data_IF_818952286754
#
_entry.id   IF_818952286754
#
_cell.length_a   1.000
_cell.length_b   1.000
_cell.length_c   1.000
_cell.angle_alpha   90.00
_cell.angle_beta   90.00
_cell.angle_gamma   90.00
#
_symmetry.space_group_name_H-M   'P 1'
#
loop_
_entity.id
_entity.type
_entity.pdbx_description
1 polymer ?
#
# COMPACT_ATOMS: atom_id res chain seq x y z
N UNK A 1 3.83 7.77 -11.66
CA UNK A 1 3.49 6.48 -10.92
C UNK A 1 5.62 7.01 -10.04
N UNK A 2 5.74 6.96 -9.47
CA UNK A 2 7.05 6.96 -8.59
C UNK A 2 8.19 6.47 -9.30
N UNK A 3 9.45 6.79 -9.82
CA UNK A 3 10.04 6.38 -10.67
C UNK A 3 11.08 5.47 -9.92
N UNK A 4 11.25 5.48 -8.58
CA UNK A 4 11.93 4.57 -7.53
C UNK A 4 10.86 2.73 -7.40
N UNK A 5 9.84 3.00 -8.14
CA UNK A 5 8.81 1.85 -8.38
C UNK A 5 8.88 1.04 -9.56
N UNK A 6 9.49 1.92 -10.43
CA UNK A 6 9.56 1.25 -11.76
C UNK A 6 10.89 -0.13 -12.04
N UNK A 7 11.56 0.17 -10.90
CA UNK A 7 12.10 -1.17 -10.99
C UNK A 7 11.80 -2.37 -10.42
N UNK A 8 11.19 -2.51 -9.61
CA UNK A 8 10.38 -3.30 -9.19
C UNK A 8 9.03 -4.37 -10.60
N UNK A 9 9.38 -5.52 -10.98
CA UNK A 9 9.35 -5.82 -11.79
C UNK A 9 7.88 -7.21 -11.17
N UNK A 10 8.05 -7.37 -10.43
CA UNK A 10 6.74 -8.51 -9.63
C UNK A 10 5.51 -6.96 -9.19
N UNK A 11 4.73 -7.06 -9.51
CA UNK A 11 3.86 -6.09 -9.25
C UNK A 11 2.11 -6.18 -10.06
N UNK A 12 1.32 -5.86 -9.35
CA UNK A 12 -0.16 -5.64 -9.80
C UNK A 12 -1.03 -4.86 -9.50
N UNK A 13 -1.97 -4.42 -9.70
CA UNK A 13 -3.12 -3.22 -9.23
C UNK A 13 -4.43 -3.92 -9.26
N UNK A 14 -5.39 -3.37 -8.57
CA UNK A 14 -6.70 -3.97 -8.39
C UNK A 14 -7.54 -2.64 -7.77
N UNK A 15 -8.54 -2.04 -8.51
CA UNK A 15 -9.57 -1.41 -8.60
C UNK A 15 -10.94 -1.84 -7.12
N UNK A 16 -11.24 -0.92 -6.18
CA UNK A 16 -12.03 -1.62 -5.27
C UNK A 16 -12.99 -0.09 -4.91
N UNK A 17 -14.04 -0.44 -5.18
CA UNK A 17 -15.32 0.49 -5.09
C UNK A 17 -15.92 0.04 -3.43
N UNK A 18 -16.73 0.82 -2.47
CA UNK A 18 -18.12 0.83 -1.29
C UNK A 18 -18.56 -0.48 -1.37
N UNK A 19 -18.83 -0.80 -2.58
CA UNK A 19 -19.81 -2.24 -3.02
C UNK A 19 -19.11 -3.72 -2.72
N UNK A 20 -17.68 -3.19 -3.14
CA UNK A 20 -16.97 -4.72 -3.29
C UNK A 20 -16.16 -4.84 -2.06
N UNK A 21 -15.82 -6.30 -2.23
CA UNK A 21 -15.46 -7.22 -1.08
C UNK A 21 -13.64 -7.15 -1.53
N UNK A 22 -13.17 -6.03 -0.15
CA UNK A 22 -11.56 -6.15 -0.66
C UNK A 22 -11.21 -7.41 -0.70
N UNK A 23 -11.38 -8.39 0.57
CA UNK A 23 -10.86 -10.18 0.48
C UNK A 23 -11.15 -10.72 -0.84
N UNK A 24 -11.95 -10.17 -1.41
CA UNK A 24 -12.15 -10.61 -3.05
C UNK A 24 -11.69 -10.37 -4.53
N UNK A 25 -11.21 -8.81 -4.12
CA UNK A 25 -11.09 -8.46 -4.96
C UNK A 25 -9.05 -7.91 -4.91
N UNK A 26 -8.52 -7.60 -3.46
CA UNK A 26 -7.26 -7.92 -3.35
C UNK A 26 -6.52 -8.82 -4.27
N UNK A 27 -5.27 -8.50 -5.12
CA UNK A 27 -4.80 -9.41 -6.28
C UNK A 27 -3.71 -9.47 -5.87
N UNK A 28 -3.09 -9.17 -4.09
CA UNK A 28 -1.37 -9.20 -3.85
C UNK A 28 -1.39 -10.73 -3.27
N UNK A 29 -0.31 -10.77 -3.55
CA UNK A 29 0.23 -12.18 -3.04
C UNK A 29 0.47 -12.65 -1.80
N UNK A 30 -0.48 -13.72 -1.24
CA UNK A 30 0.17 -14.07 0.31
C UNK A 30 1.61 -14.55 0.64
N UNK A 31 2.10 -13.74 1.72
CA UNK A 31 2.98 -14.17 1.97
C UNK A 31 4.55 -13.46 1.57
N UNK A 32 4.23 -13.21 0.44
CA UNK A 32 5.54 -11.60 -0.12
C UNK A 32 5.55 -10.12 0.89
N UNK A 33 6.50 -9.56 0.62
CA UNK A 33 7.03 -8.73 1.06
C UNK A 33 7.38 -7.44 0.44
N UNK A 34 6.98 -6.19 0.33
CA UNK A 34 7.08 -5.20 -0.55
C UNK A 34 6.06 -4.11 -0.12
N UNK A 35 5.76 -3.05 -0.71
CA UNK A 35 5.03 -1.92 -0.45
C UNK A 35 3.39 -1.87 -1.44
N UNK A 36 2.61 -1.32 -1.26
CA UNK A 36 1.74 -0.88 -1.76
C UNK A 36 1.34 0.18 -1.79
N UNK A 37 0.69 1.17 -2.75
CA UNK A 37 -0.11 2.61 -2.89
C UNK A 37 -1.34 2.55 -3.25
N UNK A 38 -2.23 3.33 -2.79
CA UNK A 38 -3.67 3.84 -2.91
C UNK A 38 -3.58 5.11 -3.06
N UNK A 39 -4.34 4.79 -4.01
CA UNK A 39 -4.91 6.15 -4.91
C UNK A 39 -6.65 6.74 -4.76
N UNK A 40 -7.05 7.75 -4.35
CA UNK A 40 -8.16 7.82 -4.26
C UNK A 40 -8.44 8.20 -5.59
N UNK A 41 -9.49 7.35 -6.58
CA UNK A 41 -9.76 7.80 -8.27
C UNK A 41 -11.19 8.81 -8.09
N UNK A 42 -11.13 10.03 -8.22
CA UNK A 42 -12.28 11.21 -8.57
C UNK A 42 -12.71 11.27 -10.18
N UNK A 43 -13.21 10.28 -10.89
CA UNK A 43 -12.81 10.87 -12.92
C UNK A 43 -11.89 10.93 -12.99
N UNK A 44 -10.53 11.31 -13.73
CA UNK A 44 -9.88 11.33 -14.01
C UNK A 44 -9.00 12.14 -13.31
N UNK A 45 -8.89 12.19 -12.12
CA UNK A 45 -7.63 12.57 -11.36
C UNK A 45 -7.47 11.54 -9.94
N UNK A 46 -6.41 11.37 -10.01
CA UNK A 46 -5.78 10.22 -8.89
C UNK A 46 -5.33 11.00 -8.13
N UNK A 47 -5.38 10.68 -6.38
CA UNK A 47 -4.62 11.80 -5.63
C UNK A 47 -4.11 10.27 -4.71
N UNK A 48 -2.66 10.56 -4.83
CA UNK A 48 -1.67 9.39 -3.70
C UNK A 48 -2.40 9.79 -2.20
N UNK A 49 -3.14 8.82 -1.42
CA UNK A 49 -4.01 8.91 -0.22
C UNK A 49 -2.77 8.57 0.79
N UNK A 50 -2.02 7.18 0.47
CA UNK A 50 -1.55 6.15 1.00
C UNK A 50 -0.46 5.39 0.43
N UNK A 51 0.67 5.17 1.57
CA UNK A 51 1.56 4.55 1.42
C UNK A 51 1.76 3.01 3.15
N UNK A 52 1.87 1.79 1.80
CA UNK A 52 2.10 1.03 3.58
C UNK A 52 3.20 -0.29 2.54
N UNK A 53 3.63 -0.83 3.87
CA UNK A 53 4.76 -1.75 3.69
C UNK A 53 4.19 -2.90 4.47
N UNK A 54 5.08 -4.19 3.98
CA UNK A 54 5.28 -5.15 4.99
C UNK A 54 6.88 -6.31 4.68
N UNK A 55 6.94 -6.55 5.70
CA UNK A 55 8.13 -7.46 5.75
C UNK A 55 9.63 -6.51 6.41
N UNK A 56 9.93 -7.53 7.20
CA UNK A 56 11.33 -7.16 7.70
C UNK A 56 12.38 -7.78 7.57
N UNK A 57 13.27 -6.88 6.92
CA UNK A 57 14.52 -7.45 6.66
C UNK A 57 15.51 -7.25 8.21
N UNK A 58 15.91 -8.13 8.35
CA UNK A 58 16.86 -8.67 9.35
C UNK A 58 18.26 -8.42 9.74
N UNK A 59 19.01 -8.15 11.02
CA UNK A 59 20.58 -7.95 10.95
C UNK A 59 21.47 -8.65 9.77
N UNK A 60 20.99 -9.84 10.03
CA UNK A 60 21.72 -10.94 9.01
C UNK A 60 21.41 -10.70 7.69
N UNK A 61 20.33 -10.02 7.26
CA UNK A 61 20.02 -10.03 5.46
C UNK A 61 18.79 -10.90 5.39
N UNK A 62 18.22 -11.34 5.99
CA UNK A 62 17.00 -12.28 5.99
C UNK A 62 15.69 -11.76 6.35
N UNK A 63 14.55 -12.00 5.67
CA UNK A 63 13.34 -11.18 5.91
C UNK A 63 12.96 -12.00 6.47
N UNK A 64 11.89 -11.03 7.63
CA UNK A 64 10.82 -11.85 8.53
C UNK A 64 9.69 -11.26 7.99
N UNK A 65 9.09 -11.80 7.06
CA UNK A 65 7.44 -11.93 6.59
C UNK A 65 6.76 -11.73 8.18
N UNK A 66 5.72 -10.77 8.20
CA UNK A 66 4.89 -10.66 9.11
C UNK A 66 3.48 -11.81 8.90
N UNK A 67 2.51 -12.32 9.28
CA UNK A 67 1.84 -13.16 8.90
C UNK A 67 1.01 -12.68 7.64
N UNK A 68 1.34 -13.51 6.37
CA UNK A 68 0.02 -13.28 5.40
C UNK A 68 0.69 -12.34 4.42
N UNK A 69 1.73 -11.66 4.69
CA UNK A 69 2.55 -11.01 3.21
C UNK A 69 1.60 -9.63 3.17
N UNK A 70 1.95 -9.14 1.61
CA UNK A 70 0.84 -7.93 1.18
C UNK A 70 -0.62 -8.18 1.00
N UNK A 71 -1.01 -9.61 0.99
CA UNK A 71 -2.60 -9.60 1.20
C UNK A 71 -2.89 -9.17 2.15
N UNK A 72 -2.34 -9.50 3.75
CA UNK A 72 -2.56 -9.57 4.95
C UNK A 72 -3.11 -8.26 5.49
N UNK A 73 -1.70 -7.52 5.21
CA UNK A 73 -1.43 -5.96 5.15
C UNK A 73 -2.39 -5.53 4.73
N UNK A 74 -2.73 -5.65 3.26
CA UNK A 74 -4.05 -4.58 2.52
C UNK A 74 -5.11 -4.51 3.08
N UNK A 75 -5.37 -6.31 3.58
CA UNK A 75 -6.59 -6.65 3.81
C UNK A 75 -7.48 -6.16 5.69
N UNK A 76 -6.34 -7.04 6.09
CA UNK A 76 -6.77 -7.26 7.61
C UNK A 76 -5.80 -5.96 8.44
N UNK A 77 -4.79 -5.04 8.04
CA UNK A 77 -4.19 -4.21 8.22
C UNK A 77 -5.18 -3.28 9.05
N UNK A 78 -4.75 -2.55 10.31
CA UNK A 78 -5.67 -2.15 10.80
C UNK A 78 -5.17 -0.50 10.25
N UNK A 79 -6.60 0.54 10.38
CA UNK A 79 -6.38 1.98 10.18
C UNK A 79 -7.24 2.73 9.91
N UNK A 80 -7.42 3.74 10.71
CA UNK A 80 -8.14 4.81 11.32
C UNK A 80 -9.05 4.71 12.78
N UNK A 81 -9.19 3.05 12.69
CA UNK A 81 -9.77 2.80 14.00
C UNK A 81 -8.84 1.01 14.12
N UNK A 82 -9.24 0.39 15.49
CA UNK A 82 -8.64 -0.96 15.60
C UNK A 82 -9.53 -1.75 15.04
N UNK A 83 -9.82 -1.76 13.71
CA UNK A 83 -10.24 -2.39 12.71
C UNK A 83 -9.51 -2.60 10.78
N UNK A 84 -9.90 -3.70 10.71
CA UNK A 84 -9.20 -4.14 9.36
C UNK A 84 -9.67 -3.19 8.30
N UNK A 85 -8.71 -2.74 7.01
CA UNK A 85 -9.18 -2.17 6.27
C UNK A 85 -9.92 -2.79 5.45
N UNK A 86 -10.31 -4.16 5.37
CA UNK A 86 -11.56 -4.22 4.55
C UNK A 86 -12.73 -3.99 5.14
N UNK A 87 -13.02 -3.04 6.17
CA UNK A 87 -13.87 -2.56 6.96
C UNK A 87 -13.66 -0.87 6.78
N UNK A 88 -12.81 -0.34 7.38
CA UNK A 88 -12.26 0.87 7.67
C UNK A 88 -12.03 1.49 6.08
N UNK A 89 -11.68 1.33 4.78
CA UNK A 89 -11.46 1.85 3.91
C UNK A 89 -12.81 2.20 3.24
N UNK A 90 -13.96 1.21 3.02
CA UNK A 90 -14.96 1.49 2.69
C UNK A 90 -16.16 2.79 3.79
N UNK A 91 -15.71 2.48 5.06
CA UNK A 91 -16.12 3.61 5.72
C UNK A 91 -15.95 5.03 5.95
N UNK A 92 -14.20 4.98 5.22
CA UNK A 92 -13.52 5.96 5.32
C UNK A 92 -13.65 7.03 3.60
N UNK A 93 -14.06 5.94 2.90
CA UNK A 93 -14.11 6.22 1.31
C UNK A 93 -15.61 7.20 1.30
N UNK A 94 -16.74 6.20 2.45
CA UNK A 94 -17.94 6.72 2.27
C UNK A 94 -18.40 8.34 2.70
N UNK A 95 -17.07 8.60 4.09
CA UNK A 95 -17.14 9.83 4.33
C UNK A 95 -16.20 11.01 3.75
N UNK A 96 -15.24 10.66 3.11
CA UNK A 96 -14.67 11.19 2.24
C UNK A 96 -14.77 11.70 0.64
N UNK A 97 -15.81 10.44 0.56
CA UNK A 97 -16.69 10.86 -1.22
C UNK A 97 -16.00 10.36 -2.29
N UNK A 98 -14.66 9.30 -1.27
CA UNK A 98 -14.39 8.76 -2.88
C UNK A 98 -15.02 7.61 -4.10
N UNK A 99 -15.06 7.59 -4.90
CA UNK A 99 -15.64 6.70 -5.36
C UNK A 99 -14.96 5.24 -5.74
N UNK A 100 -13.74 5.22 -5.76
CA UNK A 100 -12.84 4.32 -5.83
C UNK A 100 -11.60 4.53 -5.70
N UNK A 101 -10.97 3.42 -5.24
CA UNK A 101 -9.42 3.55 -4.66
C UNK A 101 -8.88 2.27 -5.87
N UNK A 102 -7.63 2.91 -6.09
CA UNK A 102 -7.03 2.05 -7.02
C UNK A 102 -5.29 1.81 -6.42
N UNK A 103 -5.48 0.30 -6.09
CA UNK A 103 -4.11 -0.37 -5.16
C UNK A 103 -3.29 -0.50 -6.09
N UNK A 104 -2.30 0.00 -5.77
CA UNK A 104 -0.76 -0.89 -6.53
C UNK A 104 0.21 -1.37 -5.54
N UNK A 105 0.28 -2.85 -5.97
CA UNK A 105 1.53 -3.38 -4.57
C UNK A 105 2.83 -3.59 -5.94
N UNK A 106 3.83 -3.73 -4.74
CA UNK A 106 4.82 -3.94 -5.62
C UNK A 106 6.08 -5.16 -4.63
N UNK A 107 6.47 -6.43 -5.15
CA UNK A 107 7.58 -7.13 -4.16
C UNK A 107 8.84 -6.08 -4.39
N UNK A 108 9.00 -5.86 -3.30
CA UNK A 108 10.64 -5.63 -3.21
C UNK A 108 11.76 -5.89 -2.65
N UNK A 109 10.97 -7.36 -2.23
CA UNK A 109 11.81 -8.05 -1.55
C UNK A 109 11.87 -9.88 -2.03
N UNK A 110 12.63 -10.26 -2.83
CA UNK A 110 11.99 -11.37 -3.49
C UNK A 110 14.00 -12.28 -4.48
N UNK A 111 13.91 -13.18 -4.83
CA UNK A 111 14.64 -13.50 -5.69
C UNK A 111 15.66 -12.48 -6.23
N UNK A 112 14.99 -11.67 -7.27
CA UNK A 112 15.59 -11.14 -8.04
C UNK A 112 16.43 -9.43 -7.53
N UNK A 113 15.33 -8.99 -6.28
CA UNK A 113 15.24 -7.51 -5.71
C UNK A 113 15.71 -7.80 -4.16
N UNK A 114 16.29 -7.11 -3.61
CA UNK A 114 16.42 -7.00 -2.08
C UNK A 114 16.22 -5.43 -1.75
N UNK A 115 15.17 -4.66 -1.93
CA UNK A 115 14.75 -3.76 -1.69
C UNK A 115 14.16 -3.46 0.02
N UNK A 116 14.79 -3.10 1.06
CA UNK A 116 13.89 -3.12 2.01
C UNK A 116 12.38 -2.25 2.00
N UNK A 117 11.38 -3.02 2.35
CA UNK A 117 9.85 -2.68 2.01
C UNK A 117 9.82 -1.38 2.47
N UNK A 118 10.55 -1.12 4.24
CA UNK A 118 10.24 0.21 5.39
C UNK A 118 11.17 1.19 4.31
N UNK A 119 11.99 0.94 3.74
CA UNK A 119 13.04 1.74 2.98
C UNK A 119 12.16 2.50 1.79
N UNK A 120 11.88 1.61 1.23
CA UNK A 120 11.34 1.99 -0.22
C UNK A 120 9.46 2.79 0.32
N UNK A 121 8.73 2.58 0.58
CA UNK A 121 8.09 3.42 1.89
C UNK A 121 8.12 4.64 1.91
N UNK A 122 9.51 4.75 2.84
CA UNK A 122 9.89 5.68 3.26
C UNK A 122 10.63 7.23 2.35
N UNK A 123 10.98 6.50 1.42
CA UNK A 123 11.42 7.09 -0.20
C UNK A 123 10.30 7.45 -1.06
N UNK A 124 9.21 6.73 -1.30
CA UNK A 124 7.79 7.25 -1.92
C UNK A 124 7.50 8.39 -0.95
N UNK A 125 7.48 8.15 0.38
CA UNK A 125 6.50 9.30 1.48
C UNK A 125 7.64 10.59 1.59
N UNK A 126 9.31 10.84 1.20
CA UNK A 126 9.85 11.39 1.04
C UNK A 126 9.60 12.28 -0.37
N UNK A 127 9.53 11.60 -1.43
CA UNK A 127 9.15 12.12 -2.20
C UNK A 127 8.11 13.20 -2.54
N UNK A 128 7.28 12.60 -1.84
CA UNK A 128 6.02 13.00 -1.95
C UNK A 128 5.63 14.06 -0.98
N UNK A 129 6.15 14.53 0.54
CA UNK A 129 6.43 15.17 0.86
C UNK A 129 7.23 16.49 0.66
N UNK A 130 8.21 16.23 -0.11
CA UNK A 130 8.92 17.32 -0.70
C UNK A 130 8.23 17.90 -1.66
N UNK A 131 7.34 17.26 -2.57
CA UNK A 131 6.65 17.78 -3.87
C UNK A 131 5.23 18.13 -2.72
N UNK A 132 4.66 18.28 -1.65
CA UNK A 132 3.40 18.48 -1.45
C UNK A 132 3.55 19.06 -0.11
N UNK A 133 4.24 18.91 0.75
CA UNK A 133 4.73 20.17 1.63
C UNK A 133 4.06 19.40 3.18
N UNK A 134 3.47 17.99 2.71
CA UNK A 134 2.59 16.88 3.81
C UNK A 134 2.78 15.99 3.63
N UNK A 135 2.38 14.96 4.20
CA UNK A 135 2.18 13.29 3.92
C UNK A 135 1.08 13.13 3.34
N UNK A 136 0.45 11.97 2.29
CA UNK A 136 -0.55 11.46 2.21
C UNK A 136 -1.74 11.53 3.35
N UNK A 137 -2.58 12.22 2.92
CA UNK A 137 -3.34 11.84 4.10
C UNK A 137 -4.36 11.27 4.64
N UNK A 138 -3.95 9.63 4.41
CA UNK A 138 -4.51 8.62 5.39
C UNK A 138 -3.15 8.23 5.69
N UNK A 139 -1.38 8.54 5.59
CA UNK A 139 -0.45 8.49 6.40
C UNK A 139 -0.30 9.39 7.59
N UNK A 140 -0.94 9.51 8.59
CA UNK A 140 -0.73 10.36 9.99
C UNK A 140 0.38 10.67 10.35
N UNK A 141 1.27 9.38 10.18
CA UNK A 141 2.63 9.21 10.63
C UNK A 141 3.80 8.41 9.50
N UNK A 142 5.20 8.62 9.85
CA UNK A 142 5.64 7.44 9.27
C UNK A 142 6.88 6.73 10.19
#
# INVERSE_FOLDING_TARGET
MYKELEKFKVSNSFTFTVEDSLEQTCNAPEGSAGIFVVYAVEGVAKELIMVGSTGTVQNDGTLKSKNGGLYDKIVNGHQFAKTGRKYSWPAQMKLENITALEVVWYETFNADVKAIPTAVEGQVLQNFLDENGKLPRWNVAF
#
